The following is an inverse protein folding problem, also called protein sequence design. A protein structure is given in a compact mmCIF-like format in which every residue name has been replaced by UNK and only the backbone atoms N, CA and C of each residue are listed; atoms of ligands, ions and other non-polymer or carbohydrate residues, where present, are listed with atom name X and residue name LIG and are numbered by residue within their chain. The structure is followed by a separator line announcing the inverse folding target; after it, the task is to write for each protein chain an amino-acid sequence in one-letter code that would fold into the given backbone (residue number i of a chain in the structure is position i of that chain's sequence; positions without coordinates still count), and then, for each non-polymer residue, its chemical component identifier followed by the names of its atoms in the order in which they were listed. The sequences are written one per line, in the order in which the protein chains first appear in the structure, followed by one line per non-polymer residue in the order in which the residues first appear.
data_IF_981363928801
#
_entry.id   IF_981363928801
#
_cell.length_a   1.000
_cell.length_b   1.000
_cell.length_c   1.000
_cell.angle_alpha   90.00
_cell.angle_beta   90.00
_cell.angle_gamma   90.00
#
_symmetry.space_group_name_H-M   'P 1'
#
loop_
_entity.id
_entity.type
_entity.pdbx_description
1 polymer ?
#
# COMPACT_ATOMS: atom_id res chain seq x y z
N UNK A 1 3.58 -28.95 24.57
CA UNK A 1 4.23 -27.74 23.85
C UNK A 1 4.19 -26.05 23.93
N UNK A 2 5.03 -25.82 24.40
CA UNK A 2 4.90 -24.18 25.25
C UNK A 2 3.96 -23.29 24.15
N UNK A 3 2.65 -22.86 25.29
CA UNK A 3 1.79 -21.97 25.15
C UNK A 3 3.03 -20.48 25.19
N UNK A 4 3.12 -19.98 24.47
CA UNK A 4 3.67 -18.30 24.61
C UNK A 4 2.18 -17.77 24.57
N UNK A 5 2.01 -17.05 26.32
CA UNK A 5 0.61 -16.27 26.27
C UNK A 5 0.12 -15.63 25.45
N UNK A 6 -0.52 -15.34 24.98
CA UNK A 6 -1.11 -14.63 23.80
C UNK A 6 -0.40 -12.75 24.54
N UNK A 7 0.48 -12.36 23.31
CA UNK A 7 0.80 -10.53 24.44
C UNK A 7 0.18 -9.22 22.81
N UNK A 8 -1.03 -8.97 23.30
CA UNK A 8 -1.78 -8.08 22.75
C UNK A 8 -0.75 -6.68 22.11
N UNK A 9 0.22 -6.31 23.30
CA UNK A 9 1.12 -5.08 23.18
C UNK A 9 2.37 -5.32 22.06
N UNK A 10 2.70 -6.87 21.94
CA UNK A 10 4.03 -6.95 20.98
C UNK A 10 2.82 -6.77 19.43
N UNK A 11 1.32 -7.52 19.53
CA UNK A 11 0.90 -7.47 17.96
C UNK A 11 0.51 -6.50 17.57
N UNK A 12 0.56 -5.65 18.48
CA UNK A 12 -0.04 -4.20 18.38
C UNK A 12 1.33 -3.30 17.67
N UNK A 13 2.55 -3.84 18.22
CA UNK A 13 3.87 -3.24 18.38
C UNK A 13 3.85 -3.73 16.37
N UNK A 14 4.32 -4.76 16.18
CA UNK A 14 4.41 -5.50 15.34
C UNK A 14 3.32 -4.72 13.62
N UNK A 15 2.30 -4.98 14.15
CA UNK A 15 1.53 -4.08 13.28
C UNK A 15 1.40 -2.89 12.74
N UNK A 16 2.13 -2.15 13.70
CA UNK A 16 2.42 -0.61 13.70
C UNK A 16 3.93 -0.70 12.70
N UNK A 17 4.37 -1.42 12.93
CA UNK A 17 5.71 -1.47 12.01
C UNK A 17 5.53 -1.55 10.84
N UNK A 18 4.57 -2.65 10.37
CA UNK A 18 4.15 -3.06 9.07
C UNK A 18 4.11 -1.86 7.95
N UNK A 19 3.07 -1.08 9.18
CA UNK A 19 1.84 -0.33 8.37
C UNK A 19 2.95 1.24 8.15
N UNK A 20 4.18 0.99 9.04
CA UNK A 20 4.83 2.28 8.67
C UNK A 20 6.21 2.43 7.48
N UNK A 21 6.14 0.88 7.70
CA UNK A 21 7.23 0.07 6.26
C UNK A 21 5.87 0.18 5.15
N UNK A 22 4.65 -0.03 5.22
CA UNK A 22 4.39 0.12 3.66
C UNK A 22 3.68 1.79 3.51
N UNK A 23 3.63 2.42 4.70
CA UNK A 23 3.87 4.09 4.05
C UNK A 23 4.91 4.64 3.85
N UNK A 24 6.12 3.85 4.23
CA UNK A 24 7.45 4.44 3.78
C UNK A 24 7.62 3.81 2.07
N UNK A 25 7.23 2.62 1.57
CA UNK A 25 7.10 2.17 0.34
C UNK A 25 6.39 3.13 -0.52
N UNK A 26 5.01 3.61 0.15
CA UNK A 26 4.27 4.87 -0.43
C UNK A 26 4.87 5.67 -1.07
N UNK A 27 5.58 6.00 0.48
CA UNK A 27 6.48 7.63 -0.02
C UNK A 27 7.09 7.48 -1.12
N UNK A 28 8.41 6.30 -1.25
CA UNK A 28 9.31 6.00 -2.22
C UNK A 28 8.68 6.11 -3.48
N UNK A 29 7.35 5.70 -3.86
CA UNK A 29 6.32 6.04 -4.91
C UNK A 29 6.48 6.96 -5.52
N UNK A 30 6.31 8.48 -4.32
CA UNK A 30 5.83 9.57 -4.75
C UNK A 30 6.91 9.91 -6.11
N UNK A 31 8.16 9.46 -5.54
CA UNK A 31 9.28 10.03 -6.70
C UNK A 31 9.56 9.41 -8.36
N UNK A 32 8.46 8.58 -8.81
CA UNK A 32 7.73 8.74 -9.67
C UNK A 32 6.25 8.72 -10.23
N UNK A 33 5.76 10.06 -9.42
CA UNK A 33 4.32 10.71 -9.81
C UNK A 33 4.59 11.47 -10.89
N UNK A 34 3.56 11.83 -11.44
CA UNK A 34 3.80 12.73 -12.49
C UNK A 34 4.15 14.30 -12.25
N UNK A 35 4.41 15.24 -13.06
CA UNK A 35 5.20 15.12 -14.13
C UNK A 35 6.62 14.25 -13.96
N UNK A 36 6.33 13.08 -15.26
CA UNK A 36 7.69 12.56 -15.58
C UNK A 36 8.79 13.78 -16.03
N UNK A 37 10.22 13.89 -15.58
CA UNK A 37 10.94 14.68 -16.27
C UNK A 37 11.83 13.52 -17.13
N UNK A 38 11.16 13.41 -18.13
CA UNK A 38 11.45 13.02 -19.57
C UNK A 38 13.08 13.27 -20.13
N UNK A 39 13.94 12.49 -20.86
CA UNK A 39 15.37 13.10 -20.83
C UNK A 39 14.92 13.43 -22.05
N UNK A 40 15.30 14.71 -22.83
CA UNK A 40 15.95 15.44 -23.92
C UNK A 40 16.89 14.36 -24.65
N UNK A 41 17.86 13.72 -24.72
CA UNK A 41 18.51 13.03 -25.65
C UNK A 41 18.05 11.88 -25.64
N UNK A 42 18.57 11.61 -27.27
CA UNK A 42 18.16 10.05 -27.74
C UNK A 42 18.51 8.71 -26.46
N UNK A 43 19.71 8.59 -25.87
CA UNK A 43 20.59 7.89 -25.39
C UNK A 43 20.04 7.94 -23.79
N UNK A 44 19.39 8.78 -23.30
CA UNK A 44 18.98 8.90 -21.95
C UNK A 44 17.35 8.90 -22.09
N UNK A 45 16.62 8.52 -23.11
CA UNK A 45 15.72 7.61 -23.44
C UNK A 45 15.19 7.13 -23.71
N UNK A 46 16.09 6.34 -24.39
CA UNK A 46 16.45 4.70 -24.81
C UNK A 46 16.70 4.06 -23.16
N UNK A 47 17.64 4.56 -22.55
CA UNK A 47 17.40 4.09 -20.77
C UNK A 47 16.21 4.09 -19.98
N UNK A 48 15.55 5.44 -20.28
CA UNK A 48 14.57 5.68 -19.48
C UNK A 48 13.31 4.63 -19.76
N UNK A 49 13.23 3.79 -20.99
CA UNK A 49 11.87 3.10 -20.97
C UNK A 49 12.41 2.27 -21.16
N UNK A 50 13.64 1.61 -20.98
CA UNK A 50 14.33 0.28 -20.84
C UNK A 50 14.36 -0.22 -19.22
N UNK A 51 13.85 1.23 -18.50
CA UNK A 51 14.65 0.97 -17.21
C UNK A 51 13.15 1.05 -16.14
N UNK A 52 12.49 2.52 -16.37
CA UNK A 52 11.50 2.54 -15.53
C UNK A 52 10.29 1.88 -15.54
N UNK A 53 9.76 1.25 -16.84
CA UNK A 53 8.75 0.26 -16.66
C UNK A 53 9.14 -0.66 -15.68
N UNK A 54 10.38 -1.43 -15.40
CA UNK A 54 10.60 -2.57 -14.78
C UNK A 54 10.84 -2.10 -12.73
N UNK A 55 11.15 -0.75 -12.66
CA UNK A 55 11.26 -0.11 -11.60
C UNK A 55 10.04 -0.04 -11.02
N UNK A 56 8.38 0.59 -12.10
CA UNK A 56 7.76 0.62 -11.30
C UNK A 56 6.53 -0.32 -11.02
N UNK A 57 7.20 -1.50 -12.02
CA UNK A 57 6.36 -3.17 -11.44
C UNK A 57 6.66 -3.41 -10.48
N UNK A 58 8.24 -3.43 -10.20
CA UNK A 58 8.78 -3.94 -8.47
C UNK A 58 7.95 -3.42 -7.60
N UNK A 59 8.39 -2.17 -8.09
CA UNK A 59 7.70 -1.17 -6.56
C UNK A 59 6.24 -1.43 -6.31
N UNK A 60 5.30 -1.58 -7.14
CA UNK A 60 3.88 -2.75 -7.32
C UNK A 60 3.48 -4.01 -6.19
N UNK A 61 4.92 -4.45 -7.57
CA UNK A 61 4.89 -5.74 -6.52
C UNK A 61 5.36 -5.71 -4.75
N UNK A 62 6.00 -5.02 -4.85
CA UNK A 62 6.64 -5.04 -3.27
C UNK A 62 5.32 -4.55 -2.40
N UNK A 63 4.49 -3.36 -2.46
CA UNK A 63 3.28 -2.79 -1.83
C UNK A 63 1.97 -3.60 -1.93
N UNK A 64 2.08 -4.22 -2.66
CA UNK A 64 1.05 -5.68 -2.86
C UNK A 64 1.95 -6.77 -1.89
N UNK A 65 2.66 -7.11 -2.10
CA UNK A 65 3.36 -7.98 -0.80
C UNK A 65 3.00 -7.65 0.66
N UNK A 66 3.49 -6.13 0.47
CA UNK A 66 3.26 -6.03 2.16
C UNK A 66 1.68 -5.64 2.53
N UNK A 67 0.62 -5.37 1.70
CA UNK A 67 -0.70 -5.20 1.60
C UNK A 67 -1.02 -6.78 2.15
N UNK A 68 -0.80 -7.84 1.44
CA UNK A 68 -0.69 -8.94 1.75
C UNK A 68 -0.45 -9.68 3.25
N UNK A 69 0.95 -9.29 3.23
CA UNK A 69 1.35 -9.85 4.68
C UNK A 69 0.78 -8.73 5.72
N UNK A 70 0.64 -7.89 5.95
CA UNK A 70 -0.33 -7.06 7.32
C UNK A 70 -1.81 -7.83 7.21
N UNK A 71 -2.17 -8.08 6.11
CA UNK A 71 -3.54 -8.90 6.51
C UNK A 71 -3.50 -10.40 6.48
N UNK A 72 -2.72 -11.25 6.35
CA UNK A 72 -2.53 -12.26 6.22
C UNK A 72 -1.98 -12.20 8.30
N UNK A 73 -1.34 -11.53 8.50
CA UNK A 73 -1.00 -11.00 9.85
C UNK A 73 -2.05 -10.72 10.46
N UNK A 74 -2.80 -9.90 10.57
CA UNK A 74 -4.24 -9.30 10.96
C UNK A 74 -5.13 -10.66 11.11
N UNK A 75 -5.59 -11.34 9.66
CA UNK A 75 -5.97 -12.63 10.39
C UNK A 75 -5.89 -13.57 11.47
N UNK A 76 -4.59 -14.13 11.23
CA UNK A 76 -3.83 -14.66 12.27
C UNK A 76 -3.83 -14.66 13.56
N UNK A 77 -3.65 -13.01 13.81
CA UNK A 77 -4.10 -12.31 15.10
C UNK A 77 -5.08 -12.67 15.48
N UNK A 78 -6.57 -12.54 15.11
CA UNK A 78 -7.80 -12.61 14.98
C UNK A 78 -8.01 -13.95 15.06
N UNK A 79 -7.69 -14.90 14.50
CA UNK A 79 -7.74 -16.37 15.01
C UNK A 79 -7.55 -16.46 16.45
N UNK A 80 -6.06 -16.24 16.63
CA UNK A 80 -5.61 -16.63 17.96
C UNK A 80 -6.33 -16.03 19.39
N UNK A 81 -7.09 -14.65 18.97
CA UNK A 81 -8.37 -14.23 20.19
C UNK A 81 -9.05 -15.10 20.04
N UNK A 82 -9.96 -15.59 18.98
CA UNK A 82 -10.86 -16.39 18.69
C UNK A 82 -10.67 -17.85 19.54
N UNK A 83 -9.92 -18.27 19.28
CA UNK A 83 -8.95 -19.43 20.11
C UNK A 83 -9.03 -19.07 21.36
N UNK A 84 -8.53 -18.23 22.16
CA UNK A 84 -8.63 -17.59 23.46
C UNK A 84 -10.03 -17.57 24.12
N UNK A 85 -10.91 -16.76 23.44
CA UNK A 85 -11.98 -16.60 23.99
C UNK A 85 -12.74 -17.55 24.52
N UNK A 86 -12.48 -18.40 23.22
CA UNK A 86 -12.77 -19.85 23.42
C UNK A 86 -11.88 -20.54 24.76
N UNK A 87 -10.95 -20.38 25.45
CA UNK A 87 -11.10 -21.02 26.56
C UNK A 87 -10.98 -19.68 27.72
N UNK A 88 -10.86 -18.86 27.59
CA UNK A 88 -11.24 -18.03 28.90
C UNK A 88 -12.04 -16.83 28.18
N UNK A 89 -13.36 -16.90 28.59
CA UNK A 89 -14.41 -15.73 27.47
C UNK A 89 -14.01 -14.52 27.93
N UNK A 90 -13.87 -14.39 29.40
CA UNK A 90 -13.90 -12.49 29.75
C UNK A 90 -12.26 -11.92 29.50
N UNK A 91 -11.61 -12.94 29.42
CA UNK A 91 -9.72 -12.53 29.18
C UNK A 91 -9.82 -12.43 27.41
N UNK A 92 -10.43 -12.86 26.48
CA UNK A 92 -10.80 -13.18 24.96
C UNK A 92 -11.43 -12.26 24.63
N UNK A 93 -12.85 -11.77 25.35
CA UNK A 93 -13.70 -10.74 24.80
C UNK A 93 -12.86 -9.38 25.01
N UNK A 94 -12.59 -9.65 25.99
CA UNK A 94 -11.32 -7.91 26.12
C UNK A 94 -9.96 -7.79 25.12
N UNK A 95 -9.79 -8.47 25.02
CA UNK A 95 -8.53 -8.07 24.35
C UNK A 95 -8.98 -8.18 22.61
N UNK A 96 -9.94 -9.39 22.46
CA UNK A 96 -10.77 -8.82 21.18
C UNK A 96 -11.26 -7.71 20.76
N UNK A 97 -12.17 -7.23 21.78
CA UNK A 97 -12.66 -5.52 21.53
C UNK A 97 -11.56 -4.61 21.84
N UNK A 98 -10.33 -4.66 22.58
CA UNK A 98 -9.59 -3.89 22.02
C UNK A 98 -8.49 -3.85 21.03
N UNK A 99 -8.72 -5.34 20.24
CA UNK A 99 -7.68 -5.49 18.87
C UNK A 99 -8.80 -4.47 17.75
N UNK A 100 -10.01 -5.09 17.69
CA UNK A 100 -10.73 -4.73 16.74
C UNK A 100 -11.31 -3.19 17.05
N UNK A 101 -10.90 -2.91 17.58
CA UNK A 101 -11.23 -1.26 17.91
C UNK A 101 -9.91 -0.65 17.77
N UNK A 102 -8.93 -1.32 17.66
CA UNK A 102 -7.70 -0.63 16.97
C UNK A 102 -7.64 -0.95 15.90
N UNK A 103 -8.20 -2.07 15.42
CA UNK A 103 -8.29 -2.33 13.81
C UNK A 103 -8.77 -1.59 12.96
N UNK A 104 -9.82 -1.07 13.24
CA UNK A 104 -10.73 -0.12 13.00
C UNK A 104 -10.45 1.49 12.59
N UNK A 105 -9.35 1.87 13.93
CA UNK A 105 -8.90 2.67 14.06
C UNK A 105 -7.87 2.51 12.89
N UNK A 106 -7.21 1.91 12.01
CA UNK A 106 -6.35 1.47 11.50
C UNK A 106 -6.89 1.36 10.52
N UNK A 107 -7.86 0.92 10.02
CA UNK A 107 -8.96 0.94 8.94
C UNK A 107 -9.32 1.87 8.89
N UNK A 108 -9.68 3.01 9.68
CA UNK A 108 -9.94 4.56 8.76
C UNK A 108 -8.69 4.85 8.41
N UNK A 109 -7.49 4.49 8.66
CA UNK A 109 -6.27 5.03 8.35
C UNK A 109 -5.85 4.62 6.81
N UNK A 110 -6.23 3.01 6.84
CA UNK A 110 -5.67 2.45 6.16
C UNK A 110 -7.06 2.33 4.58
N UNK A 111 -8.12 3.15 5.24
CA UNK A 111 -9.16 3.51 3.86
C UNK A 111 -8.87 4.87 3.47
N UNK A 112 -8.75 5.79 4.63
CA UNK A 112 -8.08 7.51 3.59
C UNK A 112 -6.90 7.43 2.85
N UNK A 113 -5.94 6.52 3.02
CA UNK A 113 -4.89 5.88 2.17
C UNK A 113 -4.87 5.53 0.77
N UNK A 114 -6.34 4.59 1.11
CA UNK A 114 -6.90 3.89 0.14
C UNK A 114 -7.80 4.87 -0.73
N UNK A 115 -8.11 5.91 -0.15
CA UNK A 115 -9.34 6.81 -1.18
C UNK A 115 -7.94 7.60 -2.12
N UNK A 116 -6.85 7.58 -0.87
CA UNK A 116 -6.12 8.83 -1.78
C UNK A 116 -5.14 8.27 -2.51
N UNK A 117 -4.74 6.93 -2.84
CA UNK A 117 -4.23 6.25 -3.73
C UNK A 117 -5.02 6.05 -4.94
N UNK A 118 -6.81 5.71 -4.50
CA UNK A 118 -7.68 5.33 -6.06
C UNK A 118 -7.69 7.19 -6.28
N UNK A 119 -8.02 8.06 -5.62
CA UNK A 119 -7.98 9.50 -6.46
C UNK A 119 -6.93 9.78 -7.25
N UNK A 120 -5.72 9.60 -6.56
CA UNK A 120 -4.80 9.72 -7.58
C UNK A 120 -4.25 8.31 -8.77
N UNK A 121 -4.81 7.00 -8.67
CA UNK A 121 -4.71 6.83 -9.74
C UNK A 121 -5.37 7.72 -11.15
N UNK A 122 -6.94 7.83 -10.78
CA UNK A 122 -8.14 8.66 -11.52
C UNK A 122 -7.43 9.74 -11.96
N UNK A 123 -6.58 10.43 -11.14
CA UNK A 123 -5.84 11.70 -11.92
C UNK A 123 -4.89 10.98 -13.10
N UNK A 124 -3.69 10.12 -12.94
CA UNK A 124 -2.73 9.78 -13.34
C UNK A 124 -3.65 9.22 -14.78
N UNK A 125 -4.50 8.89 -14.91
CA UNK A 125 -5.35 8.35 -16.04
C UNK A 125 -5.71 9.66 -16.50
N UNK A 126 -6.23 10.59 -15.97
CA UNK A 126 -6.89 12.02 -16.32
C UNK A 126 -5.59 12.64 -17.38
N UNK A 127 -4.54 12.40 -16.82
CA UNK A 127 -3.43 13.19 -17.10
C UNK A 127 -3.08 12.41 -18.42
N UNK A 128 -2.59 11.42 -18.29
CA UNK A 128 -1.88 10.76 -19.36
C UNK A 128 -2.92 10.66 -20.93
N UNK A 129 -4.59 10.69 -20.61
CA UNK A 129 -5.82 10.78 -21.79
C UNK A 129 -5.29 12.15 -22.17
N UNK A 130 -4.94 13.33 -21.15
CA UNK A 130 -4.44 14.87 -21.74
C UNK A 130 -3.51 14.94 -22.67
N UNK A 131 -2.13 14.10 -21.81
CA UNK A 131 -1.32 14.13 -23.27
C UNK A 131 -1.37 13.58 -24.34
N UNK A 132 -2.21 12.37 -24.17
CA UNK A 132 -2.69 12.14 -25.80
C UNK A 132 -3.11 12.30 -26.40
N UNK A 133 -4.55 13.46 -26.08
CA UNK A 133 -4.95 14.47 -26.75
C UNK A 133 -3.99 15.28 -27.16
N UNK A 134 -3.06 15.65 -26.83
CA UNK A 134 -2.03 16.83 -26.64
C UNK A 134 -1.26 16.54 -28.29
N UNK A 135 -0.71 15.39 -28.11
CA UNK A 135 0.30 14.64 -29.08
C UNK A 135 -0.15 14.80 -30.15
N UNK A 136 -2.12 13.97 -30.20
CA UNK A 136 -2.79 13.65 -31.43
C UNK A 136 -2.93 14.87 -32.43
N UNK A 137 -3.34 16.07 -31.44
CA UNK A 137 -3.40 17.79 -31.90
C UNK A 137 -2.00 18.15 -32.49
N UNK A 138 -1.04 17.89 -31.95
CA UNK A 138 0.06 18.54 -32.27
C UNK A 138 0.95 17.52 -33.68
N UNK A 139 0.69 16.74 -33.72
CA UNK A 139 0.83 15.84 -35.17
C UNK A 139 -0.11 16.44 -36.65
N UNK A 140 -2.02 16.62 -35.86
CA UNK A 140 -2.68 16.75 -37.22
C UNK A 140 -2.35 18.58 -37.24
N UNK A 141 -1.32 19.49 -36.56
CA UNK A 141 -0.91 20.45 -37.20
C UNK A 141 0.11 20.85 -37.25
N UNK A 142 0.64 19.43 -38.13
CA UNK A 142 2.60 19.06 -39.17
C UNK A 142 2.02 19.08 -40.37
N UNK A 143 0.53 18.54 -40.27
CA UNK A 143 0.01 18.02 -41.63
C UNK A 143 -0.57 19.35 -42.64
#
# INVERSE_FOLDING_TARGET
MSSHAFNLKTAKQRLTRQLNELAASVKESEEYSHPWNFPTSLKDLQLFLATKPFIVTALCKKLECEKEGIWQFYNEYMCALTSLKEKDENVGSDLESNFEQYGEEKKEVASEIGNQLETRVVELECQEASIKQEMINETAHVT
#
